data_IF_983855536259
#
_entry.id   IF_983855536259
#
_cell.length_a   1.000
_cell.length_b   1.000
_cell.length_c   1.000
_cell.angle_alpha   90.00
_cell.angle_beta   90.00
_cell.angle_gamma   90.00
#
_symmetry.space_group_name_H-M   'P 1'
#
loop_
_entity.id
_entity.type
_entity.pdbx_description
1 polymer ?
#
# COMPACT_ATOMS: atom_id res chain seq x y z
N UNK A 1 20.62 33.32 45.99
CA UNK A 1 19.38 33.20 45.32
C UNK A 1 19.80 32.43 44.05
N UNK A 2 19.73 31.11 44.03
CA UNK A 2 20.29 30.66 42.58
C UNK A 2 18.67 29.61 42.38
N UNK A 3 18.20 30.51 41.39
CA UNK A 3 16.66 29.55 40.69
C UNK A 3 17.29 28.92 39.73
N UNK A 4 17.31 27.47 40.09
CA UNK A 4 17.71 26.60 39.11
C UNK A 4 16.18 26.42 38.88
N UNK A 5 15.85 26.82 37.10
CA UNK A 5 14.55 26.65 36.41
C UNK A 5 14.66 25.29 35.64
N UNK A 6 14.42 24.12 36.07
CA UNK A 6 14.41 22.92 35.59
C UNK A 6 13.47 22.82 34.41
N UNK A 7 13.80 23.05 33.37
CA UNK A 7 13.35 23.45 31.83
C UNK A 7 12.61 21.24 32.16
N UNK A 8 11.47 21.62 32.17
CA UNK A 8 11.07 19.90 31.79
C UNK A 8 10.36 19.95 30.37
N UNK A 9 11.46 19.38 29.28
CA UNK A 9 10.97 18.62 27.89
C UNK A 9 9.73 17.67 28.21
N UNK A 10 8.46 18.28 27.07
CA UNK A 10 7.10 17.61 27.44
C UNK A 10 7.97 16.14 26.83
N UNK A 11 7.33 15.20 27.77
CA UNK A 11 7.50 13.55 26.67
C UNK A 11 7.12 13.60 25.20
N UNK A 12 7.67 13.52 23.83
CA UNK A 12 7.44 13.62 22.55
C UNK A 12 5.91 12.59 22.57
N UNK A 13 5.17 12.55 21.80
CA UNK A 13 4.24 11.53 21.41
C UNK A 13 4.75 10.40 21.82
N UNK A 14 3.85 9.68 22.64
CA UNK A 14 3.84 7.87 23.25
C UNK A 14 3.32 7.48 21.98
N UNK A 15 3.91 6.78 21.62
CA UNK A 15 3.48 5.90 20.53
C UNK A 15 2.68 4.47 21.01
N UNK A 16 1.97 3.71 20.23
CA UNK A 16 1.02 3.04 21.00
C UNK A 16 1.92 1.70 20.94
N UNK A 17 2.99 1.24 20.02
CA UNK A 17 3.63 0.18 19.90
C UNK A 17 5.52 0.26 19.98
N UNK A 18 6.31 -0.40 20.01
CA UNK A 18 7.50 -0.15 20.09
C UNK A 18 7.91 -0.43 18.59
N UNK A 19 8.58 1.08 17.83
CA UNK A 19 8.65 1.05 16.95
C UNK A 19 10.30 0.93 16.22
N UNK A 20 10.58 0.10 15.08
CA UNK A 20 11.20 -0.32 14.62
C UNK A 20 11.41 0.38 13.11
N UNK A 21 12.52 0.27 12.64
CA UNK A 21 13.15 0.81 11.30
C UNK A 21 11.99 0.08 10.15
N UNK A 22 12.07 0.24 9.25
CA UNK A 22 12.12 -0.68 7.69
C UNK A 22 13.26 -1.05 7.27
N UNK A 23 13.00 -2.69 6.93
CA UNK A 23 13.95 -3.11 6.42
C UNK A 23 13.84 -2.86 4.78
N UNK A 24 15.17 -2.44 4.37
CA UNK A 24 15.47 -2.20 2.72
C UNK A 24 15.26 -3.14 1.55
N UNK A 25 15.46 -4.37 2.14
CA UNK A 25 15.52 -5.94 1.69
C UNK A 25 13.64 -6.53 1.75
N UNK A 26 13.49 -5.77 2.34
CA UNK A 26 11.64 -6.24 2.95
C UNK A 26 10.53 -5.07 1.99
N UNK A 27 11.27 -4.64 1.91
CA UNK A 27 10.90 -3.30 0.87
C UNK A 27 10.67 -3.26 -0.12
N UNK A 28 12.00 -3.87 -0.82
CA UNK A 28 12.47 -4.36 -2.34
C UNK A 28 11.28 -5.58 -2.52
N UNK A 29 10.89 -6.47 -1.90
CA UNK A 29 9.95 -7.53 -2.19
C UNK A 29 9.37 -6.97 -1.91
N UNK A 30 8.01 -5.83 -1.06
CA UNK A 30 6.71 -5.19 -1.35
C UNK A 30 6.84 -4.73 -2.40
N UNK A 31 7.67 -4.36 -3.30
CA UNK A 31 7.49 -2.95 -4.46
C UNK A 31 7.23 -4.55 -5.37
N UNK A 32 7.87 -5.79 -5.42
CA UNK A 32 7.81 -6.90 -6.54
C UNK A 32 6.67 -7.60 -5.92
N UNK A 33 5.75 -7.60 -4.88
CA UNK A 33 4.93 -8.33 -4.18
C UNK A 33 3.40 -7.65 -4.70
N UNK A 34 3.43 -6.35 -4.75
CA UNK A 34 2.24 -5.71 -5.51
C UNK A 34 1.78 -6.59 -6.41
N UNK A 35 2.94 -5.99 -7.90
CA UNK A 35 2.25 -6.59 -8.62
C UNK A 35 2.43 -7.89 -9.09
N UNK A 36 2.90 -8.87 -8.20
CA UNK A 36 2.81 -10.31 -8.50
C UNK A 36 1.78 -11.10 -7.97
N UNK A 37 0.79 -10.19 -7.17
CA UNK A 37 -0.17 -10.57 -6.32
C UNK A 37 -1.41 -9.68 -7.46
N UNK A 38 -1.00 -8.46 -8.03
CA UNK A 38 -2.07 -8.13 -8.51
C UNK A 38 -2.12 -9.02 -10.18
N UNK A 39 -1.46 -9.44 -10.89
CA UNK A 39 -1.14 -10.15 -11.62
C UNK A 39 -2.40 -11.41 -11.42
N UNK A 40 -2.88 -12.37 -10.92
CA UNK A 40 -3.95 -12.93 -10.63
C UNK A 40 -5.40 -12.62 -10.26
N UNK A 41 -5.61 -11.20 -10.34
CA UNK A 41 -6.78 -10.42 -10.72
C UNK A 41 -7.61 -10.90 -11.69
N UNK A 42 -7.13 -11.05 -12.55
CA UNK A 42 -8.21 -11.74 -14.44
C UNK A 42 -8.97 -12.64 -14.03
N UNK A 43 -7.54 -13.98 -13.47
CA UNK A 43 -8.14 -15.47 -13.14
C UNK A 43 -9.07 -15.63 -12.68
N UNK A 44 -9.38 -14.45 -11.26
CA UNK A 44 -10.16 -14.94 -10.21
C UNK A 44 -11.55 -14.20 -10.26
N UNK A 45 -11.54 -12.82 -11.71
CA UNK A 45 -12.73 -12.08 -12.18
C UNK A 45 -13.29 -12.95 -13.58
N UNK A 46 -13.05 -13.99 -14.35
CA UNK A 46 -13.15 -14.63 -15.29
C UNK A 46 -14.00 -15.58 -14.48
N UNK A 47 -13.21 -16.38 -13.42
CA UNK A 47 -14.08 -17.64 -12.92
C UNK A 47 -15.49 -17.03 -11.95
N UNK A 48 -15.22 -15.79 -11.96
CA UNK A 48 -16.25 -15.15 -10.93
C UNK A 48 -16.08 -15.83 -9.25
N UNK A 49 -14.74 -16.19 -8.66
CA UNK A 49 -14.14 -16.17 -7.48
C UNK A 49 -13.94 -14.53 -6.69
N UNK A 50 -15.20 -14.21 -6.47
CA UNK A 50 -15.55 -12.90 -5.70
C UNK A 50 -14.85 -12.57 -4.51
N UNK A 51 -14.78 -13.67 -3.58
CA UNK A 51 -14.27 -14.22 -1.64
C UNK A 51 -13.08 -14.24 -2.40
N UNK A 52 -12.25 -14.83 -3.36
CA UNK A 52 -11.19 -15.25 -3.34
C UNK A 52 -10.01 -13.42 -3.56
N UNK A 53 -11.38 -12.75 -4.71
CA UNK A 53 -10.44 -11.65 -4.96
C UNK A 53 -10.41 -10.83 -3.92
N UNK A 54 -11.42 -10.70 -3.09
CA UNK A 54 -11.82 -9.88 -1.71
C UNK A 54 -10.38 -9.88 -1.21
N UNK A 55 -10.16 -11.50 -0.48
CA UNK A 55 -8.62 -11.63 -0.14
C UNK A 55 -7.60 -11.12 -0.72
N UNK A 56 -7.50 -11.41 -2.40
CA UNK A 56 -6.63 -10.27 -2.87
C UNK A 56 -6.21 -9.12 -2.93
N UNK A 57 -7.19 -8.54 -2.92
CA UNK A 57 -7.41 -6.89 -2.85
C UNK A 57 -7.07 -6.87 -1.77
N UNK A 58 -7.40 -7.29 -0.87
CA UNK A 58 -6.98 -7.11 0.84
C UNK A 58 -5.48 -7.66 0.80
N UNK A 59 -5.28 -8.50 0.56
CA UNK A 59 -3.54 -8.24 0.61
C UNK A 59 -2.42 -7.45 -0.60
N UNK A 60 -3.25 -6.86 -1.62
CA UNK A 60 -2.48 -5.96 -1.97
C UNK A 60 -2.58 -4.29 -1.30
N UNK A 61 -3.52 -4.18 -0.84
CA UNK A 61 -3.96 -3.28 -0.03
C UNK A 61 -3.35 -3.10 1.57
N UNK A 62 -2.94 -4.26 1.68
CA UNK A 62 -1.81 -4.41 2.97
C UNK A 62 -0.34 -4.21 2.47
N UNK A 63 -0.29 -4.60 1.22
CA UNK A 63 1.20 -4.39 0.97
C UNK A 63 1.07 -2.72 0.55
N UNK A 64 0.23 -2.20 0.10
CA UNK A 64 0.78 -0.76 0.15
C UNK A 64 0.74 -0.53 1.19
N UNK A 65 -0.26 -0.17 2.09
CA UNK A 65 -0.30 -0.16 3.21
C UNK A 65 1.58 -0.40 4.57
N UNK A 66 2.20 -1.76 3.97
CA UNK A 66 3.29 -1.69 4.58
C UNK A 66 3.96 -0.75 3.56
N UNK A 67 4.05 -0.22 2.53
CA UNK A 67 4.87 0.72 1.55
C UNK A 67 5.16 1.85 2.56
N UNK A 68 3.47 2.10 2.49
CA UNK A 68 3.14 3.66 3.39
C UNK A 68 3.85 4.22 4.59
N UNK A 69 3.73 2.97 5.12
CA UNK A 69 4.29 2.73 6.42
C UNK A 69 6.63 2.62 6.47
N UNK A 70 6.73 2.17 5.84
CA UNK A 70 8.29 1.91 5.38
C UNK A 70 8.36 3.84 5.19
N UNK A 71 7.74 4.42 4.14
CA UNK A 71 7.91 5.63 3.40
C UNK A 71 8.05 6.87 4.75
N UNK A 72 6.88 6.05 6.19
CA UNK A 72 6.81 6.91 7.20
C UNK A 72 7.81 6.95 8.30
N UNK A 73 8.58 5.59 8.04
CA UNK A 73 10.42 5.58 8.56
C UNK A 73 10.08 4.35 9.68
N UNK A 74 8.55 3.39 9.61
CA UNK A 74 8.41 2.50 10.58
C UNK A 74 8.60 1.26 9.78
N UNK A 75 8.93 -0.15 9.93
CA UNK A 75 8.21 -1.43 9.74
C UNK A 75 6.89 -1.32 10.43
N UNK A 76 6.08 -2.23 9.90
CA UNK A 76 4.45 -2.78 10.18
C UNK A 76 4.49 -3.54 11.68
N UNK A 77 4.53 -2.80 13.20
CA UNK A 77 4.75 -3.79 14.31
C UNK A 77 3.43 -4.29 14.24
N UNK A 78 4.24 -6.05 14.52
CA UNK A 78 3.50 -7.38 14.53
C UNK A 78 2.28 -7.41 14.81
N UNK A 79 2.16 -6.63 16.29
CA UNK A 79 0.52 -7.13 17.10
C UNK A 79 -0.27 -5.57 16.74
N UNK A 80 -0.17 -5.04 16.52
CA UNK A 80 -0.70 -3.77 16.52
C UNK A 80 -1.80 -3.43 16.27
N UNK A 81 -2.47 -2.87 17.41
CA UNK A 81 -4.31 -2.51 17.00
C UNK A 81 -4.32 -1.47 16.86
N UNK A 82 -3.53 -0.42 16.16
CA UNK A 82 -3.14 1.21 16.37
C UNK A 82 -2.99 1.55 15.10
N UNK A 83 -3.12 0.78 13.91
CA UNK A 83 -2.47 1.14 12.70
C UNK A 83 -2.93 3.42 12.34
N UNK A 84 -4.45 3.22 12.33
CA UNK A 84 -4.48 4.70 12.51
C UNK A 84 -3.59 5.51 12.80
N UNK A 85 -3.00 5.05 13.41
CA UNK A 85 -1.75 6.56 14.26
C UNK A 85 -0.29 6.76 13.79
N UNK A 86 -0.36 5.85 12.98
CA UNK A 86 0.87 5.78 12.12
C UNK A 86 0.58 6.14 10.62
N UNK A 87 -0.48 6.69 10.28
CA UNK A 87 -0.67 7.03 8.93
C UNK A 87 -1.48 8.66 8.88
N UNK A 88 -0.69 8.93 8.17
CA UNK A 88 -1.29 10.57 7.67
C UNK A 88 -2.82 10.49 7.69
N UNK A 89 -3.91 11.77 7.76
CA UNK A 89 -4.85 11.58 7.44
C UNK A 89 -5.63 11.71 5.79
N UNK A 90 -4.29 11.83 4.74
CA UNK A 90 -4.35 11.61 3.30
C UNK A 90 -4.02 10.08 3.29
N UNK A 91 -3.14 9.57 3.96
CA UNK A 91 -2.57 8.14 3.61
C UNK A 91 -4.19 6.83 4.14
N UNK A 92 -4.79 7.48 5.41
CA UNK A 92 -5.68 6.91 5.58
C UNK A 92 -7.29 7.36 4.70
N UNK A 93 -6.96 8.60 4.40
CA UNK A 93 -8.21 8.87 2.93
C UNK A 93 -8.21 8.28 1.30
N UNK A 94 -6.88 8.28 1.31
CA UNK A 94 -6.48 7.06 -0.12
C UNK A 94 -6.79 5.81 0.36
N UNK A 95 -6.36 4.56 1.40
CA UNK A 95 -6.75 3.66 2.20
C UNK A 95 -8.00 3.25 1.78
N UNK A 96 -8.70 4.53 2.38
CA UNK A 96 -10.10 4.04 2.63
C UNK A 96 -10.92 4.38 1.29
N UNK A 97 -10.80 4.71 0.38
CA UNK A 97 -11.38 4.96 -1.58
C UNK A 97 -10.64 3.60 -1.94
N UNK A 98 -9.90 2.34 -1.10
CA UNK A 98 -9.60 1.59 -1.75
C UNK A 98 -10.84 0.43 -1.32
N UNK A 99 -11.64 0.22 -0.23
CA UNK A 99 -12.33 -0.48 0.49
C UNK A 99 -13.91 -0.72 -0.26
N UNK A 100 -14.05 -1.85 -0.78
CA UNK A 100 -15.46 -2.04 -1.17
C UNK A 100 -16.80 -1.85 -0.51
N UNK A 101 -17.46 -1.23 -1.09
CA UNK A 101 -18.91 -1.26 -0.45
C UNK A 101 -20.17 -1.32 -1.44
N UNK A 102 -21.59 -1.34 -1.09
CA UNK A 102 -21.59 -3.19 -0.82
C UNK A 102 -22.10 -3.68 -2.25
N UNK A 103 -21.88 -3.21 -3.39
CA UNK A 103 -22.06 -3.94 -4.57
C UNK A 103 -20.63 -4.60 -4.98
N UNK A 104 -20.83 -5.90 -5.42
CA UNK A 104 -19.81 -6.84 -5.38
C UNK A 104 -19.74 -7.25 -7.14
N UNK A 105 -19.50 -6.35 -8.05
CA UNK A 105 -19.33 -6.65 -9.44
C UNK A 105 -17.88 -6.65 -9.74
N UNK A 106 -17.41 -7.80 -10.87
CA UNK A 106 -16.37 -6.91 -11.52
C UNK A 106 -15.91 -6.02 -11.72
N UNK A 107 -16.24 -5.04 -12.15
CA UNK A 107 -15.95 -3.66 -12.62
C UNK A 107 -16.07 -3.13 -11.11
N UNK A 108 -16.53 -3.23 -10.11
CA UNK A 108 -15.99 -2.56 -8.80
C UNK A 108 -14.53 -3.29 -8.24
N UNK A 109 -14.35 -4.72 -8.89
CA UNK A 109 -12.99 -5.33 -7.90
C UNK A 109 -12.06 -4.62 -9.04
N UNK A 110 -12.10 -3.75 -10.32
CA UNK A 110 -11.28 -3.87 -11.25
C UNK A 110 -11.06 -1.81 -10.26
N UNK A 111 -12.07 -1.13 -10.11
CA UNK A 111 -12.18 0.77 -9.52
C UNK A 111 -11.13 0.43 -8.09
N UNK A 112 -11.22 -1.15 -7.66
CA UNK A 112 -10.55 -1.00 -6.38
C UNK A 112 -9.00 -1.18 -6.69
N UNK A 113 -8.57 -2.81 -7.45
CA UNK A 113 -7.49 -2.31 -8.05
C UNK A 113 -6.37 -1.04 -8.80
N UNK A 114 -6.62 -0.78 -9.51
CA UNK A 114 -6.78 0.59 -10.12
C UNK A 114 -6.49 1.41 -9.27
N UNK A 115 -7.30 1.88 -8.06
CA UNK A 115 -7.22 3.02 -6.99
C UNK A 115 -6.00 2.10 -6.35
N UNK A 116 -5.52 1.25 -6.29
CA UNK A 116 -4.42 0.48 -5.82
C UNK A 116 -3.24 0.69 -6.56
N UNK A 117 -3.22 0.60 -7.75
CA UNK A 117 -2.28 0.86 -8.53
C UNK A 117 -2.13 2.71 -8.57
N UNK A 118 -2.86 3.31 -8.62
CA UNK A 118 -2.49 4.51 -8.32
C UNK A 118 -1.66 5.12 -7.23
N UNK A 119 -2.08 4.74 -5.98
CA UNK A 119 -1.32 4.80 -4.61
C UNK A 119 -0.07 4.28 -4.91
N UNK A 120 0.34 3.45 -5.65
CA UNK A 120 1.36 2.14 -5.48
C UNK A 120 2.55 3.24 -6.24
N UNK A 121 2.03 3.78 -7.49
CA UNK A 121 2.86 4.57 -8.39
C UNK A 121 2.88 6.02 -7.82
N UNK A 122 2.59 6.42 -6.90
CA UNK A 122 2.41 7.56 -5.82
C UNK A 122 3.60 7.07 -5.03
N UNK A 123 3.62 5.71 -4.33
CA UNK A 123 4.49 5.67 -3.50
C UNK A 123 5.64 5.29 -3.74
N UNK A 124 5.48 4.56 -4.36
CA UNK A 124 6.94 3.48 -4.98
C UNK A 124 8.06 4.09 -5.67
N UNK A 125 8.17 5.07 -6.46
CA UNK A 125 9.47 6.12 -6.73
C UNK A 125 10.01 6.77 -5.31
N UNK A 126 9.16 6.96 -3.92
CA UNK A 126 9.91 8.02 -3.47
C UNK A 126 10.63 6.91 -2.14
N UNK A 127 10.32 5.79 -2.44
CA UNK A 127 10.81 4.27 -1.71
C UNK A 127 12.24 4.09 -2.46
N UNK A 128 11.80 3.49 -3.47
CA UNK A 128 13.22 3.61 -4.31
C UNK A 128 14.44 4.90 -4.26
N UNK A 129 14.14 5.87 -4.13
CA UNK A 129 14.52 6.88 -3.46
C UNK A 129 15.72 7.09 -2.58
N UNK A 130 14.39 6.69 -1.34
CA UNK A 130 14.90 6.47 0.38
C UNK A 130 15.88 5.81 0.67
N UNK A 131 15.49 4.26 -0.11
CA UNK A 131 16.36 3.45 -0.03
C UNK A 131 17.30 2.88 -1.01
N UNK A 132 17.25 3.43 -2.07
CA UNK A 132 18.21 3.11 -3.07
C UNK A 132 17.98 1.85 -4.10
N UNK A 133 16.91 1.66 -4.29
CA UNK A 133 16.28 0.01 -4.63
C UNK A 133 16.40 0.28 -6.16
N UNK A 134 16.03 -0.61 -6.94
CA UNK A 134 15.68 -0.94 -7.86
C UNK A 134 13.94 -0.85 -8.49
N UNK A 135 13.66 0.07 -9.17
CA UNK A 135 12.17 0.15 -9.08
C UNK A 135 11.51 -1.25 -10.23
N UNK A 136 10.67 -1.98 -9.56
CA UNK A 136 10.38 -3.20 -10.32
C UNK A 136 9.80 -3.05 -11.84
N UNK A 137 10.05 -2.12 -12.92
CA UNK A 137 9.67 -2.02 -13.92
C UNK A 137 9.15 -2.96 -14.90
N UNK A 138 10.27 -4.20 -15.00
CA UNK A 138 9.24 -5.65 -15.79
C UNK A 138 8.23 -5.98 -15.48
N UNK A 139 8.31 -6.01 -13.92
CA UNK A 139 6.73 -6.51 -13.33
C UNK A 139 5.80 -5.58 -13.17
N UNK A 140 5.74 -4.62 -13.64
CA UNK A 140 4.68 -3.77 -13.85
C UNK A 140 4.30 -3.73 -14.71
N UNK A 141 5.67 -3.70 -16.09
CA UNK A 141 5.00 -3.79 -17.68
C UNK A 141 4.29 -4.85 -17.83
N UNK A 142 4.66 -5.87 -17.29
CA UNK A 142 4.13 -7.59 -17.64
C UNK A 142 2.94 -7.49 -17.02
N UNK A 143 2.77 -6.69 -16.36
CA UNK A 143 1.65 -6.96 -15.08
C UNK A 143 0.24 -6.63 -15.59
N UNK A 144 0.58 -5.29 -16.23
CA UNK A 144 -0.26 -3.99 -16.79
C UNK A 144 -0.66 -4.52 -18.06
N UNK A 145 0.35 -5.40 -19.01
CA UNK A 145 -0.12 -5.72 -20.10
C UNK A 145 -1.25 -7.32 -20.33
N UNK A 146 -0.40 -8.13 -19.26
CA UNK A 146 -1.75 -8.90 -18.85
C UNK A 146 -3.22 -8.41 -17.98
N UNK A 147 -3.26 -7.35 -17.77
CA UNK A 147 -4.63 -7.54 -17.28
C UNK A 147 -5.25 -6.28 -18.48
N UNK A 148 -4.75 -6.01 -19.19
CA UNK A 148 -4.73 -5.26 -20.27
C UNK A 148 -5.80 -5.96 -21.48
N UNK A 149 -5.05 -7.16 -21.70
CA UNK A 149 -5.23 -8.12 -22.84
C UNK A 149 -6.58 -9.35 -21.97
N UNK A 150 -7.12 -9.50 -20.41
CA UNK A 150 -7.48 -10.34 -20.22
C UNK A 150 -8.84 -9.76 -19.57
N UNK A 151 -8.87 -8.46 -19.16
CA UNK A 151 -9.63 -7.31 -18.57
C UNK A 151 -10.63 -7.00 -19.59
N UNK A 152 -11.37 -6.89 -20.49
CA UNK A 152 -11.95 -5.30 -20.64
C UNK A 152 -11.90 -4.44 -20.74
N UNK A 153 -12.19 -3.99 -19.27
CA UNK A 153 -12.68 -2.78 -18.20
C UNK A 153 -11.73 -2.75 -18.02
N UNK A 154 -10.26 -2.95 -18.22
CA UNK A 154 -9.10 -2.59 -17.44
C UNK A 154 -8.92 -1.56 -18.43
N UNK A 155 -8.43 0.12 -17.06
CA UNK A 155 -7.90 1.22 -18.33
C UNK A 155 -6.42 1.21 -18.71
N UNK A 156 -6.91 1.52 -20.03
CA UNK A 156 -5.73 1.86 -20.66
C UNK A 156 -4.61 2.71 -20.20
N UNK A 157 -4.50 3.43 -19.92
CA UNK A 157 -4.02 4.56 -18.76
C UNK A 157 -4.10 4.78 -17.41
N UNK A 158 -3.71 4.42 -16.62
CA UNK A 158 -3.45 5.20 -15.01
C UNK A 158 -3.13 6.18 -14.76
N UNK A 159 -3.40 7.32 -14.30
CA UNK A 159 -2.48 8.62 -14.44
C UNK A 159 -2.43 8.85 -12.75
N UNK A 160 -1.73 9.16 -12.34
CA UNK A 160 -1.09 9.82 -10.91
C UNK A 160 -1.52 11.10 -10.65
N UNK A 161 -2.50 12.00 -11.39
CA UNK A 161 -2.27 13.48 -11.51
C UNK A 161 -4.19 13.84 -10.65
#
# INVERSE_FOLDING_TARGET
>A
MNSSTHQRTAPGPRWPDPLQPPDPAHVESLLGDFWRYLRRLPDLLLRHEYLLADQLVAQVRFTVTELMLALNGIRWPVATTHLNSYLSQSQRTALQKTLLLPEISAEAWIGCAVALVVIYRWYAPQLVQRFGLVYPQPLEDETLAHLQQTLADWPLSITTE
#
